data_IF_494672424781
#
_entry.id   IF_494672424781
#
_cell.length_a   1.000
_cell.length_b   1.000
_cell.length_c   1.000
_cell.angle_alpha   90.00
_cell.angle_beta   90.00
_cell.angle_gamma   90.00
#
_symmetry.space_group_name_H-M   'P 1'
#
loop_
_entity.id
_entity.type
_entity.pdbx_description
1 polymer ?
#
# COMPACT_ATOMS: atom_id res chain seq x y z
N UNK A 1 -38.81 17.81 -60.74
CA UNK A 1 -38.07 18.17 -59.89
C UNK A 1 -37.95 17.43 -58.98
N UNK A 2 -37.36 16.50 -58.95
CA UNK A 2 -37.09 15.49 -58.14
C UNK A 2 -35.72 15.37 -57.56
N UNK A 3 -35.63 16.05 -56.10
CA UNK A 3 -34.68 16.27 -55.11
C UNK A 3 -34.56 14.65 -54.76
N UNK A 4 -33.42 14.01 -54.83
CA UNK A 4 -32.78 13.03 -54.41
C UNK A 4 -31.41 13.32 -53.08
N UNK A 5 -32.04 12.86 -51.60
CA UNK A 5 -31.23 13.13 -50.32
C UNK A 5 -30.84 12.46 -50.31
N UNK A 6 -29.41 12.55 -50.68
CA UNK A 6 -28.28 11.57 -50.56
C UNK A 6 -27.75 11.20 -48.90
N UNK A 7 -28.25 10.25 -48.08
CA UNK A 7 -27.94 10.38 -46.84
C UNK A 7 -26.27 9.41 -46.94
N UNK A 8 -25.73 9.70 -46.52
CA UNK A 8 -24.01 9.97 -46.11
C UNK A 8 -24.02 9.44 -45.19
N UNK A 9 -23.80 7.71 -44.44
CA UNK A 9 -24.04 7.08 -43.37
C UNK A 9 -22.45 7.26 -43.48
N UNK A 10 -22.17 7.91 -41.82
CA UNK A 10 -20.82 8.32 -41.35
C UNK A 10 -19.93 6.88 -40.71
N UNK A 11 -20.13 5.91 -41.13
CA UNK A 11 -19.19 4.47 -40.19
C UNK A 11 -18.28 5.64 -38.75
N UNK A 12 -18.36 5.44 -37.96
CA UNK A 12 -17.43 5.99 -37.01
C UNK A 12 -16.70 4.78 -36.79
N UNK A 13 -16.14 3.94 -37.15
CA UNK A 13 -14.89 3.22 -36.59
C UNK A 13 -14.54 3.61 -35.22
N UNK A 14 -15.05 2.93 -34.02
CA UNK A 14 -14.04 2.88 -33.08
C UNK A 14 -12.93 1.93 -32.99
N UNK A 15 -12.13 2.60 -33.22
CA UNK A 15 -10.50 2.03 -32.98
C UNK A 15 -10.67 1.87 -31.55
N UNK A 16 -11.24 0.60 -31.27
CA UNK A 16 -10.95 -0.38 -30.44
C UNK A 16 -9.28 -0.48 -29.84
N UNK A 17 -8.56 0.38 -29.37
CA UNK A 17 -7.24 0.35 -28.77
C UNK A 17 -6.85 -0.97 -28.23
N UNK A 18 -6.60 -2.07 -29.10
CA UNK A 18 -6.88 -2.81 -28.84
C UNK A 18 -4.98 -3.28 -27.42
N UNK A 19 -5.46 -3.26 -26.36
CA UNK A 19 -3.94 -3.50 -25.36
C UNK A 19 -3.29 -4.56 -26.13
N UNK A 20 -1.51 -4.38 -26.01
CA UNK A 20 -0.54 -5.09 -26.82
C UNK A 20 -0.63 -6.39 -25.57
N UNK A 21 -1.00 -7.31 -26.45
CA UNK A 21 -0.79 -9.03 -25.68
C UNK A 21 0.58 -9.40 -25.73
N UNK A 22 0.86 -9.61 -24.67
CA UNK A 22 2.43 -9.55 -24.28
C UNK A 22 2.88 -11.10 -24.09
N UNK A 23 4.30 -11.62 -24.41
CA UNK A 23 4.26 -13.00 -23.88
C UNK A 23 5.29 -12.63 -23.15
N UNK A 24 5.85 -13.35 -22.10
CA UNK A 24 7.13 -13.11 -21.27
C UNK A 24 7.98 -14.34 -20.54
N UNK A 25 8.97 -14.42 -21.90
CA UNK A 25 9.95 -16.06 -21.02
C UNK A 25 11.02 -15.35 -20.44
N UNK A 26 10.87 -16.13 -19.04
CA UNK A 26 12.26 -15.73 -17.90
C UNK A 26 12.77 -16.62 -17.59
N UNK A 27 14.58 -16.78 -17.27
CA UNK A 27 15.06 -18.07 -16.60
C UNK A 27 14.36 -18.71 -15.01
N UNK A 28 13.88 -17.85 -14.36
CA UNK A 28 13.38 -18.01 -13.55
C UNK A 28 11.81 -16.57 -13.41
N UNK A 29 10.51 -17.88 -12.71
CA UNK A 29 9.51 -16.86 -12.43
C UNK A 29 8.99 -16.84 -11.21
N UNK A 30 9.04 -16.13 -10.10
CA UNK A 30 8.72 -15.67 -9.27
C UNK A 30 7.14 -15.85 -8.94
N UNK A 31 5.91 -16.54 -9.20
CA UNK A 31 4.63 -16.31 -8.86
C UNK A 31 4.03 -15.96 -7.21
N UNK A 32 5.11 -16.02 -6.35
CA UNK A 32 4.60 -16.06 -4.60
C UNK A 32 3.43 -16.76 -4.10
N UNK A 33 2.35 -17.00 -5.29
CA UNK A 33 1.55 -17.73 -4.50
C UNK A 33 2.06 -19.51 -5.16
N UNK A 34 3.21 -19.97 -4.90
CA UNK A 34 4.05 -20.87 -4.93
C UNK A 34 5.35 -20.90 -5.54
N UNK A 35 5.83 -22.24 -5.80
CA UNK A 35 7.45 -22.25 -6.01
C UNK A 35 7.89 -21.32 -7.16
N UNK A 36 8.71 -21.48 -7.34
CA UNK A 36 9.36 -20.45 -8.73
C UNK A 36 9.25 -21.76 -9.59
N UNK A 37 9.33 -20.91 -10.60
CA UNK A 37 9.43 -21.88 -11.66
C UNK A 37 10.46 -21.44 -13.20
N UNK A 38 11.45 -22.26 -13.29
CA UNK A 38 12.46 -22.11 -14.24
C UNK A 38 11.78 -22.61 -15.76
N UNK A 39 12.50 -21.86 -16.08
CA UNK A 39 12.31 -21.50 -17.98
C UNK A 39 10.80 -21.58 -18.35
N UNK A 40 10.25 -20.58 -17.64
CA UNK A 40 8.89 -20.05 -18.09
C UNK A 40 8.33 -19.14 -18.60
N UNK A 41 6.98 -19.35 -19.07
CA UNK A 41 6.41 -18.27 -20.00
C UNK A 41 5.04 -17.63 -19.32
N UNK A 42 4.83 -16.45 -19.29
CA UNK A 42 3.90 -15.87 -19.05
C UNK A 42 2.70 -15.16 -19.86
N UNK A 43 1.82 -15.31 -20.21
CA UNK A 43 1.06 -15.01 -21.26
C UNK A 43 0.10 -14.02 -20.97
N UNK A 44 -0.04 -12.37 -20.92
CA UNK A 44 -0.26 -11.68 -20.66
C UNK A 44 -1.73 -11.28 -21.88
N UNK A 45 -2.98 -11.13 -21.34
CA UNK A 45 -4.06 -10.75 -22.45
C UNK A 45 -5.11 -9.74 -21.58
N UNK A 46 -5.19 -8.44 -22.68
CA UNK A 46 -6.56 -7.48 -21.95
C UNK A 46 -6.21 -7.19 -20.87
N UNK A 47 -4.96 -6.83 -20.15
CA UNK A 47 -4.50 -6.29 -19.27
C UNK A 47 -4.24 -7.23 -17.91
N UNK A 48 -4.96 -8.83 -18.12
CA UNK A 48 -4.77 -9.75 -17.26
C UNK A 48 -3.71 -10.88 -17.57
N UNK A 49 -3.47 -11.70 -16.55
CA UNK A 49 -2.43 -12.85 -16.90
C UNK A 49 -2.65 -13.79 -17.14
N UNK A 50 -3.27 -14.43 -18.23
CA UNK A 50 -3.70 -15.17 -19.19
C UNK A 50 -3.63 -16.68 -18.85
N UNK A 51 -2.18 -17.29 -18.55
CA UNK A 51 -1.28 -18.13 -17.84
C UNK A 51 -0.29 -17.89 -17.99
N UNK A 52 0.11 -18.63 -16.83
CA UNK A 52 1.75 -18.94 -16.57
C UNK A 52 1.99 -20.47 -16.53
N UNK A 53 3.31 -20.97 -17.25
CA UNK A 53 3.85 -22.29 -16.96
C UNK A 53 5.19 -22.52 -17.66
N UNK A 54 5.69 -23.39 -17.86
CA UNK A 54 7.32 -23.52 -18.55
C UNK A 54 7.09 -23.48 -19.39
N UNK A 55 8.10 -23.12 -20.31
CA UNK A 55 7.75 -22.59 -21.74
C UNK A 55 7.87 -23.47 -22.69
N UNK A 56 8.28 -24.65 -22.39
CA UNK A 56 7.63 -25.98 -22.85
C UNK A 56 6.57 -26.44 -23.05
N UNK A 57 5.41 -25.82 -22.48
CA UNK A 57 4.29 -26.48 -22.23
C UNK A 57 3.28 -25.25 -22.64
N UNK A 58 3.85 -23.56 -22.86
CA UNK A 58 2.96 -22.70 -23.49
C UNK A 58 3.73 -22.57 -24.77
N UNK A 59 3.02 -22.68 -25.65
CA UNK A 59 2.71 -21.92 -26.87
C UNK A 59 2.51 -20.45 -27.01
N UNK A 60 3.03 -19.71 -27.83
CA UNK A 60 3.06 -17.87 -27.66
C UNK A 60 2.16 -18.47 -28.86
N UNK A 61 1.06 -17.57 -28.77
CA UNK A 61 0.12 -17.21 -30.14
C UNK A 61 0.77 -16.19 -31.41
N UNK A 62 0.49 -16.34 -32.20
CA UNK A 62 0.50 -15.01 -33.36
C UNK A 62 0.24 -13.55 -32.69
N UNK A 63 0.57 -12.82 -32.70
CA UNK A 63 0.83 -11.34 -32.34
C UNK A 63 1.29 -10.75 -31.15
N UNK A 64 1.73 -11.45 -30.35
CA UNK A 64 1.90 -11.52 -28.84
C UNK A 64 3.47 -11.00 -29.08
N UNK A 65 3.67 -9.96 -28.52
CA UNK A 65 5.31 -8.92 -28.04
C UNK A 65 5.74 -10.10 -26.93
N UNK A 66 6.87 -10.37 -27.87
CA UNK A 66 7.33 -11.05 -26.97
C UNK A 66 8.88 -10.37 -26.20
N UNK A 67 8.49 -10.36 -24.95
CA UNK A 67 9.61 -9.89 -24.03
C UNK A 67 10.66 -11.12 -22.79
N UNK A 68 11.93 -11.00 -23.20
CA UNK A 68 12.55 -11.59 -22.25
C UNK A 68 13.34 -10.98 -21.28
N UNK A 69 13.27 -12.15 -19.45
CA UNK A 69 14.01 -11.68 -18.78
C UNK A 69 15.00 -12.52 -17.82
N UNK A 70 15.41 -12.21 -17.26
CA UNK A 70 16.47 -13.43 -16.35
C UNK A 70 15.69 -13.70 -14.98
N UNK A 71 14.19 -12.45 -14.23
CA UNK A 71 13.93 -13.07 -13.80
C UNK A 71 12.33 -12.30 -13.58
N UNK A 72 11.42 -13.04 -13.21
CA UNK A 72 10.16 -11.90 -13.33
C UNK A 72 9.35 -12.38 -11.78
N UNK A 73 8.89 -11.34 -11.14
CA UNK A 73 8.03 -11.21 -9.86
C UNK A 73 6.65 -10.35 -10.31
N UNK A 74 5.65 -10.87 -9.40
CA UNK A 74 4.51 -9.87 -9.28
C UNK A 74 5.04 -8.42 -9.68
N UNK A 75 4.53 -6.96 -9.54
CA UNK A 75 4.10 -6.15 -9.24
C UNK A 75 4.20 -5.92 -7.42
N UNK A 76 5.67 -5.35 -7.01
CA UNK A 76 6.15 -4.58 -5.76
C UNK A 76 4.51 -3.57 -5.11
N UNK A 77 4.69 -3.92 -3.86
CA UNK A 77 3.78 -3.19 -3.29
C UNK A 77 4.14 -2.52 -2.11
N UNK A 78 4.16 -1.29 -2.07
CA UNK A 78 4.47 -0.83 -1.08
C UNK A 78 3.42 -0.60 0.16
N UNK A 79 3.62 -1.30 1.30
CA UNK A 79 2.31 -1.62 2.46
C UNK A 79 2.06 0.08 2.98
N UNK A 80 3.10 0.92 2.98
CA UNK A 80 2.55 2.03 3.68
C UNK A 80 3.57 3.12 3.16
N UNK A 81 3.57 4.22 2.59
CA UNK A 81 3.53 6.00 2.25
C UNK A 81 3.27 6.78 2.13
N UNK A 82 3.74 8.18 1.88
CA UNK A 82 2.79 9.35 1.41
C UNK A 82 3.48 9.51 0.43
N UNK A 83 3.82 9.18 -0.58
CA UNK A 83 4.53 9.57 -1.67
C UNK A 83 3.30 10.24 -2.55
N UNK A 84 3.04 11.08 -3.30
CA UNK A 84 1.96 11.34 -3.47
C UNK A 84 1.04 12.80 -3.28
N UNK A 85 1.22 12.60 -1.76
CA UNK A 85 0.96 13.77 -0.62
C UNK A 85 2.07 14.59 -0.57
N UNK A 86 3.53 13.84 -0.26
CA UNK A 86 4.54 14.05 0.20
C UNK A 86 5.32 14.20 -1.23
N UNK A 87 6.11 15.26 -2.21
CA UNK A 87 6.75 15.63 -3.10
C UNK A 87 8.37 15.56 -2.79
N UNK A 88 9.14 15.79 -3.89
CA UNK A 88 10.46 15.41 -4.38
C UNK A 88 10.94 16.91 -3.65
N UNK A 89 10.44 17.78 -4.15
CA UNK A 89 10.66 19.49 -4.02
C UNK A 89 11.20 20.02 -1.96
N UNK A 90 10.39 19.59 -1.50
CA UNK A 90 10.13 19.73 -0.03
C UNK A 90 9.83 21.07 0.70
N UNK A 91 9.26 21.47 -0.36
CA UNK A 91 8.48 23.08 -0.09
C UNK A 91 7.18 22.82 0.67
N UNK A 92 6.93 23.62 0.93
CA UNK A 92 5.65 23.71 1.50
C UNK A 92 4.28 23.66 0.92
N UNK A 93 4.33 23.49 -0.44
CA UNK A 93 3.53 23.85 -1.67
C UNK A 93 3.30 21.70 -1.78
N UNK A 94 4.50 21.35 -1.20
CA UNK A 94 4.09 19.92 -2.09
C UNK A 94 3.95 18.89 -0.77
N UNK A 95 3.56 19.14 0.14
CA UNK A 95 3.49 19.05 1.99
C UNK A 95 2.21 18.54 2.49
N UNK A 96 1.35 18.00 1.50
CA UNK A 96 -0.16 17.28 2.06
C UNK A 96 -0.38 16.33 3.16
N UNK A 97 0.90 16.22 3.41
CA UNK A 97 1.21 14.27 4.13
C UNK A 97 0.45 14.77 5.68
N UNK A 98 0.36 15.83 6.15
CA UNK A 98 0.19 16.02 7.56
C UNK A 98 -0.16 17.47 7.93
N UNK A 99 -1.36 17.64 8.02
CA UNK A 99 -2.11 18.69 8.26
C UNK A 99 -1.92 19.11 9.91
N UNK A 100 -1.41 20.49 10.66
CA UNK A 100 -1.47 21.14 11.90
C UNK A 100 -2.12 21.78 12.37
N UNK A 101 -3.35 21.77 11.82
CA UNK A 101 -4.29 22.93 12.59
C UNK A 101 -5.15 21.88 13.77
N UNK A 102 -5.65 20.49 13.38
CA UNK A 102 -5.78 19.80 14.72
C UNK A 102 -5.15 18.80 14.73
N UNK A 103 -5.15 17.75 15.82
CA UNK A 103 -4.37 16.92 15.98
C UNK A 103 -5.40 15.72 15.64
N UNK A 104 -6.38 16.05 15.43
CA UNK A 104 -7.35 14.53 15.17
C UNK A 104 -8.72 15.43 13.96
N UNK A 105 -8.37 14.84 12.71
CA UNK A 105 -8.60 15.35 11.62
C UNK A 105 -9.32 13.88 10.89
N UNK A 106 -10.09 12.61 11.78
CA UNK A 106 -10.42 11.48 10.45
C UNK A 106 -11.23 11.80 9.22
N UNK A 107 -11.62 13.13 8.59
CA UNK A 107 -12.29 13.62 7.67
C UNK A 107 -11.62 13.70 6.46
N UNK A 108 -9.96 14.13 6.72
CA UNK A 108 -9.27 14.24 5.66
C UNK A 108 -8.69 12.90 4.57
N UNK A 109 -9.20 13.10 3.43
CA UNK A 109 -8.89 12.08 2.46
C UNK A 109 -8.05 11.91 1.66
N UNK A 110 -7.00 10.87 1.63
CA UNK A 110 -5.76 10.88 0.64
C UNK A 110 -5.98 11.45 -1.07
N UNK A 111 -7.01 10.43 -0.70
CA UNK A 111 -7.60 11.03 -2.76
C UNK A 111 -7.57 12.64 -3.10
N UNK A 112 -7.99 13.45 -2.52
CA UNK A 112 -8.14 14.68 -2.57
C UNK A 112 -6.68 15.52 -2.59
N UNK A 113 -5.92 14.91 -2.21
CA UNK A 113 -4.24 15.87 -1.95
C UNK A 113 -3.44 14.91 -2.77
N UNK A 114 -3.74 13.90 -3.22
CA UNK A 114 -2.78 12.65 -4.33
C UNK A 114 -2.22 13.43 -5.46
N UNK A 115 -1.20 13.66 -5.35
CA UNK A 115 -0.55 14.12 -7.05
C UNK A 115 -0.36 12.82 -7.62
N UNK A 116 -0.50 12.19 -8.78
CA UNK A 116 0.07 11.10 -9.69
C UNK A 116 1.04 11.80 -10.69
N UNK A 117 1.28 12.89 -10.91
CA UNK A 117 2.25 13.18 -11.78
C UNK A 117 3.60 13.84 -10.63
N UNK A 118 3.61 13.13 -9.41
CA UNK A 118 4.88 13.68 -8.60
C UNK A 118 5.56 12.63 -8.83
N UNK A 119 7.04 13.21 -8.82
CA UNK A 119 8.14 12.65 -9.27
C UNK A 119 8.67 11.55 -8.37
N UNK A 120 8.46 11.56 -7.32
CA UNK A 120 8.72 9.90 -6.19
C UNK A 120 7.62 9.11 -7.00
N UNK A 121 6.66 8.99 -7.42
CA UNK A 121 5.84 8.26 -8.00
C UNK A 121 6.31 7.90 -8.83
N UNK A 122 6.68 8.36 -9.92
CA UNK A 122 7.48 8.04 -11.27
C UNK A 122 8.74 7.20 -10.95
N UNK A 123 9.50 7.73 -9.75
CA UNK A 123 10.43 6.74 -9.16
C UNK A 123 10.06 5.23 -8.61
N UNK A 124 9.70 5.23 -7.92
CA UNK A 124 8.82 4.56 -7.15
C UNK A 124 8.35 3.06 -8.41
N UNK A 125 7.65 3.36 -9.28
CA UNK A 125 7.76 2.85 -10.57
C UNK A 125 8.89 2.53 -11.12
N UNK A 126 9.46 2.68 -11.29
CA UNK A 126 10.78 2.48 -12.27
C UNK A 126 11.48 1.50 -11.36
N UNK A 127 11.35 1.68 -10.20
CA UNK A 127 11.78 0.28 -9.28
C UNK A 127 10.91 -0.56 -8.96
N UNK A 128 10.08 -0.91 -9.49
CA UNK A 128 9.15 -2.04 -9.73
C UNK A 128 7.85 -1.73 -8.73
N UNK A 129 7.54 -0.74 -8.26
CA UNK A 129 6.25 -0.82 -7.25
C UNK A 129 5.27 -0.22 -8.12
N UNK A 130 4.59 -1.06 -8.25
CA UNK A 130 3.29 -0.79 -9.17
C UNK A 130 1.98 -0.72 -8.39
N UNK A 131 1.64 -0.84 -7.03
CA UNK A 131 0.92 -0.18 -6.16
C UNK A 131 1.56 0.24 -4.96
N UNK A 132 0.70 1.40 -4.22
CA UNK A 132 1.55 1.50 -2.98
C UNK A 132 -0.09 1.91 -2.47
N UNK A 133 -0.28 2.05 -0.49
CA UNK A 133 -0.86 2.40 0.31
C UNK A 133 -0.27 3.66 0.56
N UNK A 134 -1.62 4.26 0.26
CA UNK A 134 -0.36 6.06 0.11
C UNK A 134 -1.57 6.95 1.21
N UNK A 135 -0.98 7.67 1.86
CA UNK A 135 -2.12 8.73 2.93
C UNK A 135 -1.44 9.45 3.54
N UNK A 136 -2.03 10.37 4.64
CA UNK A 136 -1.70 11.17 5.48
C UNK A 136 -0.09 10.54 6.36
N UNK A 137 0.33 11.26 6.49
CA UNK A 137 1.66 10.60 7.25
C UNK A 137 1.41 11.02 8.89
N UNK A 138 2.50 10.40 9.73
CA UNK A 138 2.54 10.17 11.41
C UNK A 138 2.71 11.09 11.85
N UNK A 139 2.08 11.62 13.15
CA UNK A 139 2.61 12.96 13.63
C UNK A 139 1.36 13.56 14.15
N UNK A 140 -0.28 12.95 13.84
CA UNK A 140 -1.53 13.28 14.25
C UNK A 140 -2.16 12.41 15.25
N UNK A 141 -2.97 12.14 16.01
CA UNK A 141 -3.82 11.21 17.03
C UNK A 141 -4.96 10.34 15.59
N UNK A 142 -5.00 11.63 15.00
CA UNK A 142 -6.08 10.96 13.37
C UNK A 142 -5.90 11.58 12.82
N UNK A 143 -4.31 11.44 11.44
CA UNK A 143 -3.78 11.85 10.04
C UNK A 143 -5.11 12.23 9.41
N UNK A 144 -6.07 11.32 9.02
CA UNK A 144 -6.92 10.65 8.36
C UNK A 144 -7.08 9.39 6.93
N UNK A 145 -8.10 9.48 6.07
CA UNK A 145 -8.09 8.41 5.25
C UNK A 145 -6.59 8.10 4.65
N UNK A 146 -6.59 6.96 4.22
CA UNK A 146 -5.38 6.20 3.05
C UNK A 146 -6.22 5.94 2.21
N UNK A 147 -5.60 5.82 1.09
CA UNK A 147 -5.77 4.82 -0.44
C UNK A 147 -4.81 3.89 -0.86
N UNK A 148 -5.22 3.03 -1.73
CA UNK A 148 -4.81 2.40 -2.23
C UNK A 148 -4.83 2.94 -3.98
N UNK A 149 -3.47 2.59 -4.48
CA UNK A 149 -3.47 3.29 -6.03
C UNK A 149 -2.11 2.71 -6.98
N UNK A 150 -2.21 2.08 -8.41
CA UNK A 150 -1.75 1.99 -8.80
C UNK A 150 -0.91 3.30 -9.51
N UNK A 151 0.45 2.96 -9.70
CA UNK A 151 1.80 4.00 -9.64
C UNK A 151 1.61 4.24 -11.46
N UNK A 152 0.86 3.75 -12.12
CA UNK A 152 0.95 3.90 -13.37
C UNK A 152 0.25 5.58 -14.07
N UNK A 153 0.72 5.98 -15.09
CA UNK A 153 0.60 7.22 -15.29
C UNK A 153 -0.92 7.35 -15.71
N UNK A 154 -1.65 8.55 -15.54
CA UNK A 154 -3.12 8.93 -15.62
C UNK A 154 -4.04 9.48 -14.29
N UNK A 155 -4.63 9.32 -14.46
CA UNK A 155 -5.46 10.76 -13.62
C UNK A 155 -5.62 9.77 -12.05
N UNK A 156 -5.88 10.02 -11.44
CA UNK A 156 -6.41 9.28 -9.60
C UNK A 156 -7.55 8.05 -9.99
N UNK A 157 -8.23 8.27 -10.38
CA UNK A 157 -9.52 7.78 -10.87
C UNK A 157 -9.57 6.37 -11.64
N UNK A 158 -8.44 6.75 -12.30
CA UNK A 158 -8.63 5.69 -13.73
C UNK A 158 -7.20 4.66 -12.61
N UNK A 159 -6.78 5.05 -11.67
CA UNK A 159 -5.53 4.12 -11.42
C UNK A 159 -5.73 3.68 -9.29
N UNK A 160 -6.83 4.45 -8.80
CA UNK A 160 -7.19 4.30 -7.99
C UNK A 160 -8.07 2.77 -7.57
N UNK A 161 -7.40 1.96 -6.50
CA UNK A 161 -7.86 0.64 -5.94
C UNK A 161 -9.33 0.86 -5.50
N UNK A 162 -8.57 1.55 -4.15
CA UNK A 162 -9.22 1.45 -2.69
C UNK A 162 -9.19 3.52 -2.76
N UNK A 163 -10.99 4.04 -2.82
CA UNK A 163 -10.48 5.23 -2.43
C UNK A 163 -10.05 5.85 -1.02
N UNK A 164 -10.51 4.58 -0.07
CA UNK A 164 -10.78 4.62 1.31
C UNK A 164 -10.25 3.25 1.50
N UNK A 165 -8.88 3.24 2.56
CA UNK A 165 -8.47 1.69 2.83
C UNK A 165 -8.41 1.67 4.39
N UNK A 166 -7.54 2.75 5.08
CA UNK A 166 -8.02 2.98 6.39
C UNK A 166 -7.59 4.29 7.23
N UNK A 167 -8.23 4.22 8.26
CA UNK A 167 -7.93 5.47 9.25
C UNK A 167 -6.47 5.46 9.59
N UNK A 168 -5.82 6.22 9.19
CA UNK A 168 -4.28 6.58 9.83
C UNK A 168 -4.17 7.44 10.97
N UNK A 169 -3.46 6.89 12.47
CA UNK A 169 -3.50 7.16 14.00
C UNK A 169 -2.01 7.25 13.87
N UNK A 170 -1.82 7.58 15.29
CA UNK A 170 -0.66 7.55 15.77
C UNK A 170 -0.54 8.05 17.19
N UNK A 171 0.47 7.31 17.66
CA UNK A 171 0.49 7.26 19.27
C UNK A 171 1.79 7.33 19.17
N UNK A 172 2.00 8.37 20.27
CA UNK A 172 3.67 8.04 20.68
C UNK A 172 4.29 9.92 20.97
N UNK A 173 5.81 9.89 21.02
CA UNK A 173 6.19 11.30 21.02
C UNK A 173 6.11 12.22 19.28
N UNK A 174 6.18 11.47 18.15
CA UNK A 174 5.83 12.52 17.43
C UNK A 174 4.37 13.39 17.17
N UNK A 175 3.51 12.52 17.80
CA UNK A 175 1.99 14.16 17.86
C UNK A 175 2.34 15.02 19.19
N UNK A 176 3.45 15.20 19.95
CA UNK A 176 3.64 15.98 20.83
C UNK A 176 4.75 16.64 20.53
N UNK A 177 5.51 16.64 19.22
CA UNK A 177 6.38 17.18 18.44
C UNK A 177 5.53 18.21 17.38
N UNK A 178 4.18 17.74 17.01
CA UNK A 178 3.98 18.50 16.05
C UNK A 178 2.95 19.46 16.73
N UNK A 179 1.87 19.11 17.81
CA UNK A 179 1.10 19.54 18.61
C UNK A 179 1.12 20.24 20.33
N UNK A 180 1.20 21.37 20.36
CA UNK A 180 1.47 21.74 21.99
C UNK A 180 0.22 21.08 22.65
N UNK A 181 -0.68 19.94 22.42
CA UNK A 181 -1.82 19.93 22.72
C UNK A 181 -2.31 18.25 21.73
N UNK A 182 -2.12 16.89 22.30
CA UNK A 182 -1.77 16.62 23.11
C UNK A 182 -0.15 16.30 24.07
N UNK A 183 0.24 16.91 24.63
CA UNK A 183 1.86 16.49 25.01
C UNK A 183 2.19 15.46 25.67
N UNK A 184 1.42 14.61 26.40
CA UNK A 184 1.55 12.86 27.10
C UNK A 184 1.05 11.94 26.30
N UNK A 185 1.34 11.11 26.81
CA UNK A 185 0.33 9.68 26.39
C UNK A 185 -1.07 9.25 27.07
N UNK A 186 -1.29 9.41 28.05
CA UNK A 186 -2.10 9.72 28.60
C UNK A 186 -3.25 10.85 28.33
N UNK A 187 -2.84 11.37 27.47
CA UNK A 187 -3.65 12.72 27.06
C UNK A 187 -4.01 12.35 25.66
N UNK A 188 -3.20 11.63 25.00
CA UNK A 188 -3.35 11.18 23.42
C UNK A 188 -4.70 10.36 23.74
N UNK A 189 -4.73 9.35 24.83
CA UNK A 189 -5.12 8.03 24.79
C UNK A 189 -7.12 8.51 25.49
N UNK A 190 -6.62 9.92 26.06
CA UNK A 190 -7.76 10.13 26.29
C UNK A 190 -8.81 10.86 25.75
N UNK A 191 -8.16 11.98 25.17
CA UNK A 191 -8.97 12.58 23.36
C UNK A 191 -9.52 11.35 22.51
N UNK A 192 -8.32 10.09 22.10
CA UNK A 192 -8.99 9.14 21.51
C UNK A 192 -9.80 8.77 21.55
N UNK A 193 -10.14 8.15 22.98
CA UNK A 193 -11.16 7.77 23.86
C UNK A 193 -12.69 8.73 23.80
N UNK A 194 -12.36 9.79 24.18
CA UNK A 194 -13.29 10.83 23.73
C UNK A 194 -13.96 10.81 22.51
N UNK A 195 -13.10 10.91 21.10
CA UNK A 195 -14.18 11.15 19.88
C UNK A 195 -14.09 9.84 19.69
N UNK A 196 -13.58 8.61 19.88
CA UNK A 196 -14.60 7.30 19.77
C UNK A 196 -16.03 6.75 20.41
N UNK A 197 -16.08 7.51 21.70
CA UNK A 197 -17.35 7.67 22.45
C UNK A 197 -17.60 8.14 21.39
N UNK A 198 -18.01 9.70 21.01
CA UNK A 198 -18.97 10.78 20.45
C UNK A 198 -19.17 9.94 19.40
N UNK A 199 -18.21 9.15 18.17
CA UNK A 199 -18.38 8.70 17.10
C UNK A 199 -19.56 7.28 17.41
N UNK A 200 -19.43 6.44 18.33
CA UNK A 200 -20.31 5.85 18.85
C UNK A 200 -21.74 6.15 19.38
N UNK A 201 -21.90 7.14 19.86
CA UNK A 201 -23.22 7.64 20.24
C UNK A 201 -23.67 8.32 19.23
N UNK A 202 -22.91 8.90 18.34
CA UNK A 202 -23.00 9.27 16.26
C UNK A 202 -24.29 8.35 15.93
N UNK A 203 -23.31 7.26 15.78
CA UNK A 203 -23.78 5.80 15.16
C UNK A 203 -24.39 5.40 15.64
N UNK A 204 -25.18 5.39 16.91
CA UNK A 204 -26.23 4.60 17.76
C UNK A 204 -27.55 5.79 17.77
N UNK A 205 -27.54 6.98 17.45
CA UNK A 205 -27.91 8.31 16.98
C UNK A 205 -28.80 7.72 15.58
N UNK A 206 -27.52 7.69 14.71
CA UNK A 206 -28.00 7.98 12.88
C UNK A 206 -28.96 6.31 12.79
N UNK A 207 -29.38 5.60 13.71
CA UNK A 207 -29.48 4.28 13.72
C UNK A 207 -31.29 4.58 13.99
N UNK A 208 -31.74 5.42 14.53
CA UNK A 208 -33.19 6.01 15.59
C UNK A 208 -34.00 5.95 14.18
N UNK A 209 -34.83 5.10 14.99
CA UNK A 209 -36.06 4.85 13.82
C UNK A 209 -36.69 6.46 13.61
N UNK A 210 -37.35 7.07 14.58
CA UNK A 210 -37.07 8.33 14.23
C UNK A 210 -36.63 9.37 13.59
N UNK A 211 -36.49 10.05 11.80
CA UNK A 211 -35.56 10.73 11.37
C UNK A 211 -35.62 12.13 12.39
N UNK A 212 -36.17 12.81 13.34
CA UNK A 212 -35.86 14.09 13.49
C UNK A 212 -35.05 13.84 14.65
N UNK A 213 -35.00 12.74 15.06
CA UNK A 213 -33.45 12.75 16.17
C UNK A 213 -32.32 11.85 15.49
N UNK A 214 -32.05 11.70 14.34
CA UNK A 214 -30.83 11.72 14.01
C UNK A 214 -30.24 12.83 13.54
N UNK A 215 -28.71 12.80 14.35
CA UNK A 215 -27.65 14.13 14.23
C UNK A 215 -27.97 14.17 12.59
N UNK A 216 -27.43 15.62 12.08
CA UNK A 216 -26.82 16.28 11.21
C UNK A 216 -25.57 15.36 10.57
N UNK A 217 -25.24 15.44 9.38
CA UNK A 217 -24.35 14.77 9.15
C UNK A 217 -22.94 15.24 9.60
N UNK A 218 -22.02 14.86 9.96
CA UNK A 218 -20.88 15.20 10.48
C UNK A 218 -19.75 14.36 10.07
N UNK A 219 -18.68 15.09 8.89
CA UNK A 219 -17.88 14.03 8.48
C UNK A 219 -16.66 13.43 9.47
N UNK A 220 -16.67 13.96 10.30
CA UNK A 220 -15.61 13.26 11.11
C UNK A 220 -16.01 12.39 12.22
N UNK A 221 -17.05 12.29 12.71
CA UNK A 221 -17.94 11.32 13.16
C UNK A 221 -18.43 10.40 11.78
N UNK A 222 -18.46 10.46 11.01
CA UNK A 222 -18.85 9.58 9.62
C UNK A 222 -17.66 8.74 9.48
N UNK A 223 -16.20 9.19 9.34
CA UNK A 223 -15.12 8.43 9.33
C UNK A 223 -15.01 7.70 10.41
N UNK A 224 -14.66 7.78 11.71
CA UNK A 224 -14.51 7.53 12.33
C UNK A 224 -16.20 6.33 12.97
N UNK A 225 -17.11 6.29 12.58
CA UNK A 225 -18.04 5.10 12.55
C UNK A 225 -17.69 4.54 11.57
N UNK A 226 -17.19 4.94 10.31
CA UNK A 226 -16.36 3.56 9.65
C UNK A 226 -15.55 2.71 10.33
N UNK A 227 -14.62 3.52 10.89
CA UNK A 227 -13.63 2.61 11.80
C UNK A 227 -14.62 1.77 13.21
N UNK A 228 -15.95 2.17 13.68
CA UNK A 228 -15.92 1.23 14.65
C UNK A 228 -17.16 0.03 14.02
N UNK A 229 -17.79 0.50 12.74
CA UNK A 229 -17.61 -0.23 11.99
C UNK A 229 -17.50 -1.75 11.29
N UNK A 230 -16.14 -1.41 11.71
CA UNK A 230 -15.26 -2.60 10.80
C UNK A 230 -15.49 -2.34 9.30
N UNK A 231 -15.63 -1.50 8.72
CA UNK A 231 -15.81 -1.19 7.02
C UNK A 231 -13.88 -0.65 6.95
N UNK A 232 -13.62 0.37 7.97
CA UNK A 232 -11.97 0.30 7.55
C UNK A 232 -11.49 0.13 8.58
N UNK A 233 -10.16 -0.38 8.51
CA UNK A 233 -9.24 -0.86 9.36
C UNK A 233 -8.44 0.20 9.93
N UNK A 234 -7.97 0.44 11.84
CA UNK A 234 -7.35 1.32 12.26
C UNK A 234 -5.68 1.17 11.84
N UNK A 235 -5.28 2.02 11.15
CA UNK A 235 -3.65 2.21 11.14
C UNK A 235 -2.95 2.65 12.03
N UNK A 236 -2.27 2.12 13.09
CA UNK A 236 -1.75 2.94 14.10
C UNK A 236 -0.63 2.83 14.15
N UNK A 237 0.06 4.08 13.76
CA UNK A 237 1.37 4.15 13.98
C UNK A 237 2.23 4.09 15.75
N UNK A 238 2.85 3.00 15.59
CA UNK A 238 3.37 2.79 17.25
C UNK A 238 4.49 1.91 17.20
N UNK A 239 5.84 2.65 18.15
CA UNK A 239 6.85 1.99 17.69
C UNK A 239 7.30 1.25 19.11
N UNK A 240 7.34 2.17 20.18
CA UNK A 240 7.39 1.59 21.57
C UNK A 240 6.81 0.05 21.98
N UNK A 241 6.92 -0.43 22.97
CA UNK A 241 6.07 -1.35 23.81
C UNK A 241 5.32 -0.87 24.38
N UNK A 242 5.56 0.28 25.13
CA UNK A 242 4.47 1.12 25.69
C UNK A 242 2.88 2.12 24.31
N UNK A 243 3.64 2.02 23.57
CA UNK A 243 2.38 2.38 22.27
C UNK A 243 1.91 1.38 21.75
N UNK A 244 2.86 0.64 21.62
CA UNK A 244 1.92 -0.69 20.85
C UNK A 244 0.69 -1.39 22.02
N UNK A 245 1.34 -1.26 23.05
CA UNK A 245 -0.14 -2.01 23.78
C UNK A 245 -1.08 -0.69 24.34
N UNK A 246 -0.92 0.52 23.87
CA UNK A 246 -1.80 1.42 23.86
C UNK A 246 -2.57 1.27 22.94
N UNK A 247 -2.53 1.11 21.88
CA UNK A 247 -3.03 0.74 20.84
C UNK A 247 -3.49 -0.53 20.67
N UNK A 248 -3.65 -1.58 21.41
CA UNK A 248 -3.97 -2.75 21.31
C UNK A 248 -5.42 -2.45 22.71
N UNK A 249 -4.98 -1.52 23.56
CA UNK A 249 -5.92 -1.16 24.65
C UNK A 249 -7.28 -0.63 24.08
N UNK A 250 -6.72 0.14 22.83
CA UNK A 250 -7.43 1.07 22.62
C UNK A 250 -8.68 0.17 21.15
N UNK A 251 -7.95 -1.03 21.01
CA UNK A 251 -8.70 -1.88 19.83
C UNK A 251 -9.78 -2.90 20.94
N UNK A 252 -9.31 -3.30 21.79
CA UNK A 252 -9.97 -3.70 22.66
C UNK A 252 -11.39 -3.21 23.09
N UNK A 253 -11.21 -1.79 23.82
CA UNK A 253 -12.02 -1.15 24.15
C UNK A 253 -13.18 -0.51 23.04
N UNK A 254 -12.83 -0.61 21.82
CA UNK A 254 -13.60 0.05 20.91
C UNK A 254 -14.29 -1.24 19.66
N UNK A 255 -13.39 -2.33 19.70
CA UNK A 255 -13.49 -3.43 18.92
C UNK A 255 -13.02 -3.46 16.97
N UNK A 256 -12.59 -2.61 17.21
CA UNK A 256 -11.94 -2.15 15.18
C UNK A 256 -10.81 -2.96 15.24
N UNK A 257 -10.62 -3.29 13.55
CA UNK A 257 -9.17 -4.06 13.47
C UNK A 257 -7.99 -3.16 13.45
N UNK A 258 -7.49 -3.78 13.85
CA UNK A 258 -6.24 -3.10 14.20
C UNK A 258 -5.04 -3.28 12.92
N UNK A 259 -4.36 -2.51 12.22
CA UNK A 259 -3.14 -2.72 11.66
C UNK A 259 -2.18 -1.58 12.56
N UNK A 260 -1.01 -2.64 13.31
CA UNK A 260 0.10 -2.11 13.88
C UNK A 260 1.19 -1.11 12.63
N UNK A 261 1.33 0.17 12.64
CA UNK A 261 2.25 0.76 11.61
C UNK A 261 3.72 0.32 12.28
N UNK A 262 4.68 1.30 11.82
CA UNK A 262 6.45 1.04 12.37
C UNK A 262 6.63 0.08 12.61
N UNK A 263 5.75 -0.16 14.44
CA UNK A 263 6.01 -1.29 15.16
C UNK A 263 7.44 -1.24 15.54
N UNK A 264 7.97 -1.11 15.84
CA UNK A 264 9.43 -1.16 16.09
C UNK A 264 10.49 -2.08 17.55
N UNK A 265 9.15 -2.31 18.15
CA UNK A 265 9.20 -3.31 19.41
C UNK A 265 8.27 -4.54 19.57
N UNK A 266 7.71 -4.63 17.97
CA UNK A 266 6.12 -5.61 17.74
C UNK A 266 7.08 -6.99 18.41
N UNK A 267 8.40 -7.22 17.92
CA UNK A 267 9.23 -8.46 18.43
C UNK A 267 9.15 -9.02 19.93
N UNK A 268 8.91 -7.77 21.15
CA UNK A 268 8.75 -8.12 22.22
C UNK A 268 7.26 -8.60 22.73
N UNK A 269 6.39 -8.02 21.76
CA UNK A 269 5.08 -8.30 22.41
C UNK A 269 4.08 -9.08 21.63
N UNK A 270 4.79 -10.21 21.01
CA UNK A 270 4.36 -11.54 19.64
C UNK A 270 3.14 -12.28 20.36
N UNK A 271 3.28 -12.39 21.49
CA UNK A 271 2.08 -12.74 22.31
C UNK A 271 0.25 -12.35 22.57
N UNK A 272 0.56 -10.76 22.70
CA UNK A 272 0.10 -9.73 23.06
C UNK A 272 -0.75 -9.27 21.66
N UNK A 273 -0.07 -9.11 20.57
CA UNK A 273 -0.39 -8.91 19.77
C UNK A 273 -1.31 -9.67 18.40
N UNK A 274 -0.19 -11.05 18.82
CA UNK A 274 -1.79 -12.63 18.40
C UNK A 274 -2.65 -12.86 18.65
N UNK A 275 -3.02 -12.66 20.53
CA UNK A 275 -4.24 -12.47 21.13
C UNK A 275 -5.30 -11.05 20.68
N UNK A 276 -4.44 -9.95 20.21
CA UNK A 276 -5.34 -8.53 19.49
C UNK A 276 -5.72 -8.89 18.15
N UNK A 277 -4.95 -9.84 17.53
CA UNK A 277 -5.22 -10.47 16.26
C UNK A 277 -5.06 -8.97 15.20
N UNK A 278 -3.74 -8.38 15.28
CA UNK A 278 -3.30 -7.23 14.92
C UNK A 278 -2.33 -7.54 13.67
N UNK A 279 -2.73 -7.02 12.61
CA UNK A 279 -2.07 -7.27 11.49
C UNK A 279 -0.68 -6.06 11.48
N UNK A 280 0.66 -6.33 10.85
CA UNK A 280 0.95 -5.72 10.99
C UNK A 280 2.27 -5.12 9.59
N UNK A 281 2.39 -3.73 9.69
CA UNK A 281 3.23 -3.23 8.80
C UNK A 281 4.24 -2.83 9.45
N UNK A 282 5.77 -3.33 9.24
CA UNK A 282 6.96 -3.58 9.75
C UNK A 282 7.69 -2.23 8.88
N UNK A 283 8.09 -1.35 10.31
CA UNK A 283 9.15 0.05 9.53
C UNK A 283 10.03 -0.58 8.37
N UNK A 284 10.43 0.54 7.87
CA UNK A 284 11.58 0.02 6.52
C UNK A 284 13.23 -0.63 7.68
N UNK A 285 13.35 -1.50 7.31
CA UNK A 285 14.68 -2.19 7.72
C UNK A 285 16.08 -1.40 7.62
N UNK A 286 15.89 -0.82 6.84
CA UNK A 286 17.23 0.24 6.93
C UNK A 286 16.90 1.88 7.92
N UNK A 287 15.52 1.74 8.29
CA UNK A 287 15.41 2.96 9.55
C UNK A 287 16.51 3.21 10.43
N UNK A 288 16.63 4.43 11.30
CA UNK A 288 17.35 4.57 12.08
C UNK A 288 17.22 4.65 13.21
N UNK A 289 17.96 3.32 14.31
CA UNK A 289 17.97 3.54 15.77
C UNK A 289 17.63 5.04 16.13
N UNK A 290 16.55 5.44 16.70
CA UNK A 290 16.94 6.86 16.86
C UNK A 290 15.29 7.15 17.09
N UNK A 291 15.00 8.19 18.55
CA UNK A 291 13.68 8.34 19.35
C UNK A 291 13.02 7.19 20.03
N UNK A 292 11.57 6.85 19.65
CA UNK A 292 10.56 6.01 19.49
C UNK A 292 11.05 4.64 19.25
N UNK A 293 12.16 4.50 18.14
CA UNK A 293 12.66 3.32 17.08
C UNK A 293 13.82 2.84 17.78
N UNK A 294 14.26 3.46 19.07
CA UNK A 294 15.39 3.29 19.98
C UNK A 294 16.13 1.51 20.28
N UNK A 295 15.11 1.47 19.80
CA UNK A 295 15.10 -0.90 20.42
C UNK A 295 14.79 -1.23 19.25
N UNK A 296 14.81 -0.58 18.04
CA UNK A 296 14.84 -1.22 16.55
C UNK A 296 15.92 -2.23 16.13
N UNK A 297 15.50 -3.57 15.87
CA UNK A 297 16.09 -4.68 15.61
C UNK A 297 16.04 -5.20 14.05
N UNK A 298 17.16 -5.20 13.51
CA UNK A 298 16.98 -5.38 11.87
C UNK A 298 16.35 -6.73 11.42
N UNK A 299 16.47 -7.55 12.53
CA UNK A 299 15.41 -9.34 12.90
C UNK A 299 14.12 -8.98 13.21
N UNK A 300 13.61 -8.04 13.27
CA UNK A 300 12.57 -7.97 13.27
C UNK A 300 11.67 -8.83 12.47
N UNK A 301 11.81 -8.73 11.17
CA UNK A 301 10.99 -9.24 10.14
C UNK A 301 11.07 -10.56 10.19
N UNK A 302 12.26 -11.32 10.19
CA UNK A 302 12.27 -12.58 10.06
C UNK A 302 11.88 -13.08 11.47
N UNK A 303 11.97 -12.27 12.99
CA UNK A 303 11.27 -12.99 13.94
C UNK A 303 9.82 -13.16 13.94
N UNK A 304 9.08 -12.08 13.87
CA UNK A 304 8.06 -11.88 13.16
C UNK A 304 7.38 -12.74 12.46
N UNK A 305 8.14 -13.47 11.16
CA UNK A 305 7.42 -14.13 10.40
C UNK A 305 7.81 -15.64 11.01
N UNK A 306 8.78 -15.97 11.44
CA UNK A 306 8.71 -17.16 12.19
C UNK A 306 7.97 -17.36 13.27
N UNK A 307 7.53 -16.28 13.90
CA UNK A 307 6.66 -15.99 14.95
C UNK A 307 5.18 -16.44 14.15
N UNK A 308 4.86 -16.36 12.88
CA UNK A 308 3.48 -16.41 12.16
C UNK A 308 2.57 -15.42 11.61
N UNK A 309 3.42 -14.26 11.86
CA UNK A 309 2.88 -13.11 11.28
C UNK A 309 2.98 -12.59 9.51
N UNK A 310 2.39 -12.35 9.00
CA UNK A 310 2.25 -12.52 7.41
C UNK A 310 2.70 -11.07 7.57
N UNK A 311 4.03 -10.57 7.92
CA UNK A 311 4.39 -9.00 7.75
C UNK A 311 4.40 -8.37 6.66
N UNK A 312 4.20 -7.07 6.56
CA UNK A 312 4.16 -6.27 5.99
C UNK A 312 5.39 -5.40 5.74
N UNK A 313 6.14 -5.36 4.91
CA UNK A 313 7.39 -3.69 4.70
C UNK A 313 6.94 -2.76 4.17
N UNK A 314 7.00 -1.35 4.59
CA UNK A 314 6.73 -0.04 4.05
C UNK A 314 8.10 0.75 3.79
N UNK A 315 7.99 1.73 2.78
CA UNK A 315 8.96 2.58 2.69
C UNK A 315 8.94 3.84 3.25
N UNK A 316 7.69 3.71 4.30
CA UNK A 316 7.28 4.70 5.25
C UNK A 316 7.66 6.35 5.06
N UNK A 317 8.10 6.67 5.71
CA UNK A 317 8.51 8.57 6.04
C UNK A 317 9.46 9.36 6.56
N UNK A 318 10.44 9.93 5.93
CA UNK A 318 11.66 10.42 6.71
C UNK A 318 11.51 12.29 6.15
N UNK A 319 10.96 12.76 7.28
CA UNK A 319 10.70 13.95 7.70
C UNK A 319 11.63 15.42 7.16
N UNK A 320 12.86 15.04 6.63
CA UNK A 320 13.76 15.80 6.61
C UNK A 320 14.48 15.94 5.24
N UNK A 321 14.20 14.86 4.29
CA UNK A 321 14.77 14.75 3.05
C UNK A 321 13.56 13.83 2.12
N UNK A 322 12.98 14.61 1.25
CA UNK A 322 11.94 13.94 0.55
C UNK A 322 12.60 12.67 -0.33
N UNK A 323 12.92 11.62 0.53
CA UNK A 323 13.02 10.10 0.31
C UNK A 323 12.45 9.21 0.01
N UNK A 324 11.67 8.67 -0.49
CA UNK A 324 11.08 8.00 -0.83
C UNK A 324 12.05 6.90 -0.58
N UNK A 325 12.09 5.22 0.00
CA UNK A 325 12.46 4.12 0.18
C UNK A 325 11.91 3.56 -0.81
N UNK A 326 13.01 2.21 -1.53
CA UNK A 326 12.00 1.73 -2.12
C UNK A 326 11.98 0.08 -1.56
N UNK A 327 10.96 -0.53 -1.40
CA UNK A 327 10.75 -1.70 -0.45
C UNK A 327 11.59 -2.81 -1.01
N UNK A 328 11.84 -2.90 -2.17
CA UNK A 328 12.86 -3.72 -3.36
C UNK A 328 14.28 -3.64 -1.87
N UNK A 329 14.06 -2.98 -1.61
CA UNK A 329 15.94 -2.54 -1.15
C UNK A 329 15.66 -2.64 0.75
N UNK A 330 14.87 -2.51 1.21
CA UNK A 330 13.70 -2.82 2.37
C UNK A 330 13.93 -4.27 2.83
N UNK A 331 13.43 -5.29 1.38
CA UNK A 331 13.19 -6.60 1.77
C UNK A 331 14.52 -6.94 1.61
N UNK A 332 15.41 -6.57 0.56
CA UNK A 332 16.87 -6.75 0.48
C UNK A 332 17.76 -6.91 1.80
N UNK A 333 17.50 -5.93 2.56
CA UNK A 333 17.88 -5.82 3.77
C UNK A 333 17.47 -6.46 5.25
N UNK A 334 16.04 -6.99 4.89
CA UNK A 334 15.88 -7.85 5.35
C UNK A 334 16.53 -9.38 5.63
N UNK A 335 16.91 -9.95 4.11
CA UNK A 335 17.37 -11.05 4.10
C UNK A 335 19.06 -10.64 4.61
N UNK A 336 19.79 -10.20 4.74
CA UNK A 336 20.77 -10.07 5.45
C UNK A 336 20.76 -10.46 6.80
N UNK A 337 19.44 -10.01 7.21
CA UNK A 337 19.05 -10.06 9.06
C UNK A 337 17.96 -11.34 8.89
N UNK A 338 18.25 -12.51 8.11
CA UNK A 338 17.53 -13.66 8.68
C UNK A 338 16.30 -14.33 7.84
N UNK A 339 15.92 -13.06 7.15
CA UNK A 339 14.72 -13.73 6.91
C UNK A 339 14.88 -14.06 4.83
N UNK A 340 13.88 -15.09 4.91
CA UNK A 340 14.38 -16.22 3.76
C UNK A 340 13.52 -15.29 2.52
N UNK A 341 14.26 -15.35 1.51
CA UNK A 341 13.61 -14.87 -0.17
C UNK A 341 13.06 -14.78 -0.42
N UNK A 342 12.28 -16.18 -0.06
CA UNK A 342 10.71 -16.60 -0.25
C UNK A 342 9.68 -14.97 0.42
N UNK A 343 10.09 -15.23 1.77
CA UNK A 343 9.20 -14.02 2.52
C UNK A 343 9.95 -12.65 2.57
N UNK A 344 11.00 -12.50 1.94
CA UNK A 344 11.33 -10.88 2.01
C UNK A 344 10.44 -10.71 0.41
N UNK A 345 10.16 -11.59 -0.66
CA UNK A 345 9.04 -11.33 -1.75
C UNK A 345 7.52 -10.89 -1.00
N UNK A 346 6.68 -12.48 -0.73
CA UNK A 346 5.86 -12.00 0.20
C UNK A 346 5.79 -11.07 0.72
N UNK A 347 6.47 -10.39 1.69
CA UNK A 347 6.60 -8.83 2.32
C UNK A 347 6.44 -7.79 2.02
N UNK A 348 6.71 -7.55 0.20
CA UNK A 348 6.30 -6.66 -0.24
C UNK A 348 5.87 -7.07 -1.70
N UNK A 349 4.97 -8.17 -1.68
CA UNK A 349 3.89 -8.24 -2.51
C UNK A 349 2.66 -8.97 -2.18
N UNK A 350 2.54 -10.28 -2.21
CA UNK A 350 1.23 -10.96 -1.73
C UNK A 350 0.79 -10.72 -0.08
N UNK A 351 1.71 -10.55 1.01
CA UNK A 351 1.33 -9.90 2.42
C UNK A 351 0.94 -8.94 2.36
N UNK A 352 1.22 -7.15 1.54
CA UNK A 352 0.95 -6.07 1.79
C UNK A 352 -0.72 -6.51 0.75
N UNK A 353 -0.63 -6.91 -0.31
CA UNK A 353 -2.02 -6.96 -1.15
C UNK A 353 -3.23 -8.20 -0.65
N UNK A 354 -2.62 -8.76 0.45
CA UNK A 354 -3.73 -9.42 1.59
C UNK A 354 -4.24 -8.43 2.52
N UNK A 355 -3.37 -7.59 3.26
CA UNK A 355 -3.47 -6.62 4.08
C UNK A 355 -4.57 -5.99 3.71
N UNK A 356 -4.01 -5.22 2.62
CA UNK A 356 -5.03 -4.17 2.35
C UNK A 356 -6.68 -4.71 1.21
N UNK A 357 -6.25 -6.54 1.56
CA UNK A 357 -7.36 -7.16 0.52
C UNK A 357 -7.68 -6.59 -0.92
N UNK A 358 -6.64 -6.63 -1.76
CA UNK A 358 -6.67 -6.35 -2.90
C UNK A 358 -5.76 -7.91 -3.52
N UNK A 359 -5.73 -8.80 -3.13
CA UNK A 359 -5.31 -10.25 -3.62
C UNK A 359 -5.85 -10.82 -4.43
N UNK A 360 -7.16 -10.57 -4.21
CA UNK A 360 -7.76 -11.15 -6.08
C UNK A 360 -7.70 -10.36 -7.37
N UNK A 361 -6.36 -9.44 -7.45
CA UNK A 361 -6.15 -8.76 -8.17
C UNK A 361 -5.08 -8.63 -8.32
N UNK A 362 -3.82 -8.63 -7.09
CA UNK A 362 -1.93 -8.35 -7.37
C UNK A 362 -1.86 -9.16 -6.08
N UNK A 363 -0.45 -8.90 -6.35
CA UNK A 363 0.58 -9.38 -5.43
C UNK A 363 1.02 -10.96 -5.73
N UNK A 364 0.72 -11.87 -6.60
CA UNK A 364 0.71 -13.08 -7.16
C UNK A 364 0.54 -13.10 -8.75
N UNK A 365 1.52 -13.69 -9.15
CA UNK A 365 1.17 -13.88 -10.77
C UNK A 365 0.53 -15.39 -10.72
N UNK A 366 -0.85 -15.03 -10.97
CA UNK A 366 -1.92 -16.49 -11.37
C UNK A 366 -2.82 -15.93 -12.44
N UNK A 367 -3.36 -16.65 -13.20
CA UNK A 367 -4.35 -16.52 -13.95
C UNK A 367 -5.61 -15.54 -13.58
N UNK A 368 -5.88 -14.72 -14.35
CA UNK A 368 -7.13 -13.60 -13.94
C UNK A 368 -7.13 -12.51 -13.24
N UNK A 369 -5.46 -12.56 -12.83
CA UNK A 369 -4.98 -11.43 -11.68
C UNK A 369 -4.46 -10.25 -13.03
N UNK A 370 -4.71 -8.83 -12.71
CA UNK A 370 -3.83 -7.92 -13.27
C UNK A 370 -2.64 -8.15 -13.23
N UNK A 371 -2.02 -8.19 -14.64
CA UNK A 371 -0.63 -8.41 -15.35
C UNK A 371 0.47 -6.89 -14.85
N UNK A 372 0.58 -7.36 -13.78
CA UNK A 372 1.09 -6.23 -13.16
C UNK A 372 2.78 -7.01 -12.33
N UNK A 373 3.59 -6.97 -13.20
CA UNK A 373 5.37 -7.73 -13.06
C UNK A 373 6.02 -6.56 -13.18
N UNK A 374 7.17 -7.18 -12.44
CA UNK A 374 8.78 -6.51 -12.59
C UNK A 374 9.47 -7.42 -13.42
N UNK A 375 10.56 -6.99 -14.59
CA UNK A 375 11.02 -7.86 -14.97
C UNK A 375 12.69 -7.37 -15.23
N UNK A 376 13.59 -8.74 -14.46
CA UNK A 376 15.56 -8.08 -14.14
C UNK A 376 15.53 -8.59 -15.08
N UNK A 377 17.04 -8.11 -14.83
CA UNK A 377 18.28 -8.89 -15.61
C UNK A 377 19.13 -9.66 -15.02
N UNK A 378 18.65 -10.23 -13.84
CA UNK A 378 19.29 -10.52 -12.79
C UNK A 378 18.43 -11.23 -11.47
N UNK A 379 18.19 -11.85 -10.50
CA UNK A 379 17.73 -12.18 -9.21
C UNK A 379 17.43 -10.89 -8.59
N UNK A 380 16.20 -11.09 -8.10
CA UNK A 380 15.58 -9.49 -7.62
C UNK A 380 16.26 -9.14 -6.67
N UNK A 381 16.96 -9.75 -5.17
CA UNK A 381 17.79 -9.02 -4.64
C UNK A 381 19.35 -9.02 -4.65
N UNK A 382 19.67 -9.36 -5.74
CA UNK A 382 21.46 -9.59 -6.15
C UNK A 382 21.35 -7.84 -6.21
N UNK A 383 22.93 -7.33 -5.81
CA UNK A 383 23.16 -6.17 -5.92
C UNK A 383 23.28 -5.69 -6.93
N UNK A 384 23.74 -6.28 -7.97
CA UNK A 384 24.04 -6.22 -9.78
C UNK A 384 22.96 -6.20 -10.43
N UNK A 385 21.97 -6.42 -10.20
CA UNK A 385 20.26 -6.82 -10.92
C UNK A 385 19.76 -5.39 -10.56
N UNK A 386 18.99 -5.33 -11.71
CA UNK A 386 18.54 -3.92 -12.11
C UNK A 386 17.24 -4.17 -12.66
N UNK A 387 15.92 -3.59 -12.20
CA UNK A 387 14.89 -3.71 -13.01
C UNK A 387 14.71 -2.77 -14.15
N UNK A 388 14.11 -3.60 -15.27
CA UNK A 388 14.41 -3.04 -16.64
C UNK A 388 13.01 -2.85 -17.06
N UNK A 389 12.08 -4.16 -16.79
CA UNK A 389 10.73 -3.88 -17.47
C UNK A 389 10.23 -3.81 -16.52
N UNK A 390 8.79 -2.41 -16.45
CA UNK A 390 7.91 -2.70 -15.35
C UNK A 390 6.23 -2.97 -16.08
N UNK A 391 5.48 -3.78 -16.08
CA UNK A 391 4.46 -3.50 -16.86
C UNK A 391 3.35 -3.48 -15.56
N UNK A 392 2.01 -2.64 -15.73
CA UNK A 392 1.24 -2.19 -14.84
C UNK A 392 -0.24 -2.67 -16.01
N UNK A 393 -1.24 -3.46 -15.28
CA UNK A 393 -2.84 -3.68 -16.32
C UNK A 393 -2.11 -4.19 -17.60
N UNK A 394 -1.09 -4.96 -17.61
CA UNK A 394 -0.57 -5.26 -18.76
C UNK A 394 0.26 -4.26 -20.17
N UNK A 395 0.32 -3.15 -19.55
CA UNK A 395 1.03 -1.75 -20.28
C UNK A 395 1.87 -1.76 -20.26
N UNK A 396 3.44 -1.95 -20.77
CA UNK A 396 4.74 -1.76 -20.05
C UNK A 396 4.50 0.01 -19.55
N UNK A 397 5.21 0.17 -18.52
CA UNK A 397 5.38 1.56 -17.99
C UNK A 397 6.66 2.01 -17.81
N UNK A 398 7.49 1.29 -17.66
CA UNK A 398 8.54 1.82 -18.04
C UNK A 398 9.73 0.37 -18.39
N UNK A 399 10.47 0.58 -19.01
CA UNK A 399 11.74 -0.04 -20.05
C UNK A 399 13.03 -0.03 -20.28
N UNK A 400 13.36 0.98 -19.14
CA UNK A 400 15.05 1.02 -18.80
C UNK A 400 15.26 0.46 -17.81
N UNK A 401 16.86 -0.07 -17.83
CA UNK A 401 17.19 -0.69 -16.47
C UNK A 401 17.58 0.34 -15.11
N UNK A 402 16.70 -0.24 -13.87
CA UNK A 402 17.59 1.46 -13.06
C UNK A 402 17.86 0.40 -11.86
#
# INVERSE_FOLDING_TARGET
MKRAILFALLCISFAATTQAQLAIQAETVYPVSGMPIREATILVKDGKIEKLGKSSEIRIPAGYQLLKAKAVTPGLIDARTVVGLSGALNVPADQDQLEKSSPIQPELRAIDAYNPDETLVQSLRQYGVTTIHTGHGIGALVSGQTMVIKTQPGTVEENVLQPLSMLAMTIGPSVSGNFSSPGTRAKQMAQLRSELFKAQDYRQKKLDKDSTKRPASDLKMEALSKLLSGEIKGLITANSSIDIMNAIRLQKEFGFKLVLDGAAEAYRLIPQIKTAHAEIILHPTMARNEGDKGNLTRESASILMQAGFPVSIESGYEGYVPKTRVVLFEAAQAITYGLSVENALRSITLNPAQLLGISDRVGSIEAGKDADLVLYDGEPFEYLTHVCTVIINGKIVSDQCY
#
